data_IF_673280421956
#
_entry.id   IF_673280421956
#
_cell.length_a   1.000
_cell.length_b   1.000
_cell.length_c   1.000
_cell.angle_alpha   90.00
_cell.angle_beta   90.00
_cell.angle_gamma   90.00
#
_symmetry.space_group_name_H-M   'P 1'
#
loop_
_entity.id
_entity.type
_entity.pdbx_description
1 polymer ?
#
# COMPACT_ATOMS: atom_id res chain seq x y z
N UNK A 1 -7.67 15.06 -1.58
CA UNK A 1 -6.04 14.60 -0.63
C UNK A 1 -4.66 14.82 -0.36
N UNK A 2 -4.82 15.47 0.98
CA UNK A 2 -3.36 16.56 0.80
C UNK A 2 -2.21 15.73 0.37
N UNK A 3 -1.31 16.23 -0.28
CA UNK A 3 -0.24 15.75 -0.57
C UNK A 3 0.76 15.06 0.22
N UNK A 4 0.83 15.54 1.47
CA UNK A 4 1.60 14.48 2.75
C UNK A 4 2.08 13.61 2.99
N UNK A 5 0.82 12.90 3.17
CA UNK A 5 0.69 10.97 3.10
C UNK A 5 1.78 10.48 2.01
N UNK A 6 1.67 10.65 0.97
CA UNK A 6 2.32 9.51 -0.12
C UNK A 6 3.48 10.21 -0.13
N UNK A 7 3.96 11.87 0.01
CA UNK A 7 5.36 12.24 -0.10
C UNK A 7 6.29 11.68 1.31
N UNK A 8 5.77 11.20 2.42
CA UNK A 8 6.28 10.92 3.21
C UNK A 8 6.32 9.60 3.86
N UNK A 9 5.47 8.79 2.83
CA UNK A 9 5.76 7.41 2.83
C UNK A 9 6.92 6.94 1.52
N UNK A 10 6.60 7.59 0.56
CA UNK A 10 7.76 7.73 -0.77
C UNK A 10 8.91 7.73 -0.15
N UNK A 11 9.32 9.01 0.91
CA UNK A 11 11.06 9.47 1.12
C UNK A 11 11.00 7.58 2.18
N UNK A 12 9.89 7.64 3.03
CA UNK A 12 10.47 6.12 3.94
C UNK A 12 11.09 5.03 3.52
N UNK A 13 10.18 4.58 2.14
CA UNK A 13 10.34 3.42 1.68
C UNK A 13 12.25 3.97 0.79
N UNK A 14 12.46 4.97 0.26
CA UNK A 14 13.51 5.86 -0.42
C UNK A 14 14.57 5.49 1.02
N UNK A 15 14.23 5.95 2.08
CA UNK A 15 15.23 5.21 3.11
C UNK A 15 15.85 4.13 3.59
N UNK A 16 14.70 3.62 3.16
CA UNK A 16 14.61 2.21 4.02
C UNK A 16 15.01 0.87 3.23
N UNK A 17 14.50 0.95 1.92
CA UNK A 17 15.09 0.29 0.51
C UNK A 17 15.77 0.55 -0.43
N UNK A 18 16.92 -0.20 -0.69
CA UNK A 18 17.68 0.65 -2.41
C UNK A 18 17.21 0.71 -3.70
N UNK A 19 17.44 1.17 -4.54
CA UNK A 19 16.67 1.77 -5.87
C UNK A 19 16.63 -0.04 -6.25
N UNK A 20 17.45 -0.57 -6.28
CA UNK A 20 17.16 -1.93 -7.11
C UNK A 20 16.02 -2.58 -6.55
N UNK A 21 16.20 -2.63 -5.32
CA UNK A 21 14.92 -3.35 -4.27
C UNK A 21 13.63 -2.66 -4.94
N UNK A 22 13.54 -1.06 -4.40
CA UNK A 22 12.21 -0.43 -5.04
C UNK A 22 11.92 -0.79 -6.38
N UNK A 23 12.81 -1.01 -7.31
CA UNK A 23 12.39 -1.10 -8.80
C UNK A 23 11.80 -2.81 -9.31
N UNK A 24 12.83 -3.41 -8.60
CA UNK A 24 12.52 -4.81 -8.57
C UNK A 24 11.57 -5.39 -7.78
N UNK A 25 10.85 -4.61 -6.55
CA UNK A 25 10.24 -5.42 -5.46
C UNK A 25 8.55 -4.84 -5.85
N UNK A 26 8.05 -5.99 -5.31
CA UNK A 26 6.51 -5.82 -4.96
C UNK A 26 6.15 -5.55 -3.17
N UNK A 27 5.00 -4.75 -3.19
CA UNK A 27 4.80 -4.69 -1.46
C UNK A 27 4.70 -5.94 -1.16
N UNK A 28 3.96 -6.69 -1.69
CA UNK A 28 3.47 -7.78 -1.28
C UNK A 28 3.63 -9.43 -1.88
N UNK A 29 4.19 -9.10 -3.30
CA UNK A 29 4.54 -10.23 -4.08
C UNK A 29 3.72 -11.35 -4.30
N UNK A 30 2.82 -10.81 -4.45
CA UNK A 30 1.75 -11.05 -5.37
C UNK A 30 1.35 -11.10 -6.67
N UNK A 31 1.06 -12.63 -7.66
CA UNK A 31 0.42 -11.98 -8.89
C UNK A 31 -0.34 -10.98 -9.50
N UNK A 32 -0.50 -10.56 -10.16
CA UNK A 32 -1.20 -9.19 -10.34
C UNK A 32 -2.24 -9.77 -11.46
N UNK A 33 -4.06 -9.67 -11.43
CA UNK A 33 -4.86 -10.21 -11.80
C UNK A 33 -5.19 -10.17 -13.33
N UNK A 34 -4.34 -9.27 -13.47
CA UNK A 34 -4.41 -8.17 -15.02
C UNK A 34 -3.06 -8.13 -15.49
N UNK A 35 -1.96 -8.76 -15.00
CA UNK A 35 -0.72 -9.28 -15.92
C UNK A 35 -0.92 -10.74 -15.59
N UNK A 36 -1.51 -11.52 -16.30
CA UNK A 36 -1.52 -13.21 -16.18
C UNK A 36 -0.01 -13.59 -16.31
N UNK A 37 0.36 -13.02 -17.10
CA UNK A 37 1.46 -13.56 -18.74
C UNK A 37 2.89 -12.82 -17.83
N UNK A 38 2.86 -12.18 -16.67
CA UNK A 38 4.01 -11.86 -15.59
C UNK A 38 4.34 -12.66 -14.41
N UNK A 39 5.50 -12.57 -14.17
CA UNK A 39 5.92 -13.64 -13.38
C UNK A 39 6.07 -12.32 -12.19
N UNK A 40 5.34 -12.48 -10.96
CA UNK A 40 5.36 -12.12 -9.52
C UNK A 40 6.56 -11.57 -9.04
N UNK A 41 6.79 -10.02 -8.70
CA UNK A 41 7.97 -9.69 -8.31
C UNK A 41 8.04 -10.14 -6.66
N UNK A 42 9.44 -10.55 -6.59
CA UNK A 42 9.46 -10.72 -4.77
C UNK A 42 8.71 -9.80 -3.71
N UNK A 43 8.77 -9.88 -2.60
CA UNK A 43 7.84 -9.13 -1.92
C UNK A 43 9.41 -8.13 -1.26
N UNK A 44 9.09 -6.89 -1.27
CA UNK A 44 10.10 -6.40 -0.31
C UNK A 44 10.12 -6.96 0.59
N UNK A 45 11.41 -6.39 1.74
CA UNK A 45 11.41 -6.85 3.69
C UNK A 45 9.78 -6.94 4.17
N UNK A 46 9.37 -7.86 4.65
CA UNK A 46 7.64 -7.47 4.99
C UNK A 46 8.53 -6.56 6.50
N UNK A 47 9.21 -6.82 7.70
CA UNK A 47 9.11 -6.38 8.52
C UNK A 47 9.69 -4.86 8.54
N UNK A 48 9.97 -4.39 7.59
CA UNK A 48 10.82 -3.00 7.40
C UNK A 48 8.93 -2.57 6.59
N UNK A 49 8.53 -2.88 5.45
CA UNK A 49 7.47 -2.49 4.81
C UNK A 49 6.35 -2.09 6.09
N UNK A 50 6.07 -3.09 6.80
CA UNK A 50 4.95 -3.07 7.82
C UNK A 50 5.28 -2.10 8.61
N UNK A 51 6.65 -1.81 9.47
CA UNK A 51 6.73 -0.67 10.26
C UNK A 51 6.83 0.83 9.64
N UNK A 52 6.78 0.80 8.18
CA UNK A 52 6.47 2.03 7.47
C UNK A 52 5.59 2.26 7.35
N UNK A 53 4.60 1.05 6.98
CA UNK A 53 2.71 1.27 6.92
C UNK A 53 2.42 1.68 8.22
N UNK A 54 2.73 1.00 9.42
CA UNK A 54 2.16 1.26 10.48
C UNK A 54 2.62 2.48 10.86
N UNK A 55 3.83 3.06 10.62
CA UNK A 55 4.21 4.15 10.77
C UNK A 55 3.68 5.77 10.27
N UNK A 56 3.19 5.53 9.04
CA UNK A 56 2.41 6.39 7.76
C UNK A 56 0.85 6.08 7.73
N UNK A 57 -0.02 5.13 8.52
CA UNK A 57 -0.92 4.91 9.42
C UNK A 57 -1.27 5.23 10.41
N UNK A 58 -0.47 5.56 11.68
CA UNK A 58 -0.75 6.16 12.76
C UNK A 58 -0.54 7.09 13.15
N UNK A 59 0.72 7.95 11.92
CA UNK A 59 0.50 9.70 11.74
C UNK A 59 -0.29 10.26 11.08
N UNK A 60 -0.92 9.48 10.31
CA UNK A 60 -2.08 10.35 9.49
C UNK A 60 -3.52 9.87 9.98
N UNK A 61 -3.81 9.48 11.09
CA UNK A 61 -5.06 9.18 11.51
C UNK A 61 -5.87 8.00 11.07
N UNK A 62 -4.98 7.14 10.16
CA UNK A 62 -6.00 5.84 9.93
C UNK A 62 -6.09 5.03 10.35
N UNK A 63 -6.78 4.49 10.73
CA UNK A 63 -7.40 2.94 11.56
C UNK A 63 -6.79 1.91 10.86
N UNK A 64 -5.66 1.17 11.40
CA UNK A 64 -5.77 0.18 10.95
C UNK A 64 -6.46 -1.09 11.24
N UNK A 65 -7.55 -1.53 9.72
CA UNK A 65 -8.44 -2.17 9.98
C UNK A 65 -8.12 -3.97 9.65
N UNK A 66 -7.76 -4.59 10.71
CA UNK A 66 -7.58 -5.87 10.35
C UNK A 66 -8.46 -6.60 9.25
N UNK A 67 -7.30 -6.74 8.33
CA UNK A 67 -7.83 -7.51 7.11
C UNK A 67 -8.42 -9.12 7.67
N UNK A 68 -9.72 -9.21 7.63
CA UNK A 68 -10.60 -9.73 8.11
C UNK A 68 -10.82 -10.86 6.55
N UNK A 69 -10.59 -11.99 6.22
CA UNK A 69 -10.92 -12.39 4.68
C UNK A 69 -12.11 -13.21 4.63
N UNK A 70 -12.76 -12.58 5.82
CA UNK A 70 -14.54 -13.09 5.35
C UNK A 70 -15.73 -11.92 5.21
N UNK A 71 -15.13 -10.55 4.86
CA UNK A 71 -15.52 -9.51 4.14
C UNK A 71 -15.88 -9.98 2.40
N UNK A 72 -16.56 -11.11 2.15
CA UNK A 72 -17.09 -10.97 0.87
C UNK A 72 -18.40 -9.96 1.34
N UNK A 73 -17.93 -8.19 0.72
CA UNK A 73 -19.36 -7.56 1.00
C UNK A 73 -18.91 -6.28 0.54
N UNK A 74 -18.86 -6.20 -1.35
CA UNK A 74 -19.17 -4.96 -2.03
C UNK A 74 -19.86 -3.83 -0.87
N UNK A 75 -19.37 -2.72 0.00
CA UNK A 75 -20.02 -1.73 -0.18
C UNK A 75 -18.98 -0.56 -1.26
N UNK A 76 -20.09 -0.49 -2.29
CA UNK A 76 -19.20 0.24 -2.95
C UNK A 76 -19.13 1.45 -1.88
N UNK A 77 -17.78 2.05 -2.43
CA UNK A 77 -17.56 3.59 -1.81
C UNK A 77 -18.24 4.18 -2.64
N UNK A 78 -19.53 4.75 -2.08
CA UNK A 78 -20.27 6.02 -2.72
C UNK A 78 -19.20 7.55 -2.50
N UNK A 79 -18.44 7.61 -3.73
CA UNK A 79 -18.40 9.16 -3.68
C UNK A 79 -19.31 9.83 -3.51
N UNK A 80 -19.22 10.60 -2.15
CA UNK A 80 -20.09 11.99 -2.38
C UNK A 80 -20.40 12.96 -3.78
N UNK A 81 -21.56 13.09 -3.94
CA UNK A 81 -21.79 13.71 -5.45
C UNK A 81 -21.55 14.91 -5.01
N UNK A 82 -20.72 15.62 -5.38
CA UNK A 82 -20.56 17.16 -5.35
C UNK A 82 -21.74 17.31 -6.27
N UNK A 83 -22.56 17.60 -5.52
CA UNK A 83 -23.57 18.86 -6.25
C UNK A 83 -23.16 20.58 -6.16
N UNK A 84 -22.86 21.24 -7.32
CA UNK A 84 -22.75 22.45 -7.54
C UNK A 84 -22.35 22.54 -8.78
#
# INVERSE_FOLDING_TARGET
>A
MSASFTFVARNLFRKSFSTKVIVGGSLLGSKSTTLKDHAPLPSVDPTRRDAIIDFCLKTYGFEVIPWNPRHKGHKKRVCPNKDY
#
